data_IF_928717146445
#
_entry.id   IF_928717146445
#
_cell.length_a   1.000
_cell.length_b   1.000
_cell.length_c   1.000
_cell.angle_alpha   90.00
_cell.angle_beta   90.00
_cell.angle_gamma   90.00
#
_symmetry.space_group_name_H-M   'P 1'
#
loop_
_entity.id
_entity.type
_entity.pdbx_description
1 polymer ?
#
# COMPACT_ATOMS: atom_id res chain seq x y z
N UNK A 1 15.32 3.57 -17.50
CA UNK A 1 15.01 2.55 -15.96
C UNK A 1 16.73 3.28 -14.77
N UNK A 2 17.65 2.69 -16.25
CA UNK A 2 19.02 3.31 -15.52
C UNK A 2 18.98 4.60 -15.19
N UNK A 3 18.79 5.55 -15.74
CA UNK A 3 18.62 7.04 -16.00
C UNK A 3 17.60 7.81 -14.63
N UNK A 4 16.54 6.79 -14.82
CA UNK A 4 15.47 7.11 -13.43
C UNK A 4 16.72 6.97 -12.52
N UNK A 5 17.23 5.79 -12.14
CA UNK A 5 17.85 5.58 -10.74
C UNK A 5 19.08 6.62 -10.37
N UNK A 6 19.96 7.07 -11.10
CA UNK A 6 21.01 8.36 -11.35
C UNK A 6 20.28 9.83 -10.60
N UNK A 7 18.78 9.77 -11.31
CA UNK A 7 18.10 10.92 -11.32
C UNK A 7 17.63 11.24 -9.67
N UNK A 8 17.16 9.67 -9.10
CA UNK A 8 16.69 9.46 -7.85
C UNK A 8 17.53 9.47 -6.44
N UNK A 9 19.05 9.04 -7.49
CA UNK A 9 20.06 9.40 -6.31
C UNK A 9 20.72 10.65 -6.42
N UNK A 10 20.55 11.44 -7.35
CA UNK A 10 20.78 12.68 -7.12
C UNK A 10 20.05 13.42 -6.37
N UNK A 11 18.88 13.62 -6.46
CA UNK A 11 17.44 14.12 -5.88
C UNK A 11 17.52 14.36 -4.30
N UNK A 12 18.09 12.67 -3.81
CA UNK A 12 18.35 12.90 -2.47
C UNK A 12 19.74 13.21 -2.12
N UNK A 13 20.56 13.58 -2.93
CA UNK A 13 21.61 14.06 -2.45
C UNK A 13 21.62 16.09 -2.24
N UNK A 14 21.12 15.84 -3.21
CA UNK A 14 20.80 17.22 -3.23
C UNK A 14 20.03 17.66 -2.34
N UNK A 15 18.65 17.03 -2.29
CA UNK A 15 18.28 17.35 -0.91
C UNK A 15 18.45 17.57 0.43
N UNK A 16 19.80 16.19 0.63
CA UNK A 16 20.37 16.49 1.75
C UNK A 16 21.52 17.72 2.13
N UNK A 17 22.36 17.61 1.13
CA UNK A 17 23.47 19.42 0.77
C UNK A 17 22.27 20.25 1.04
N UNK A 18 21.25 20.83 0.82
CA UNK A 18 20.67 21.76 0.69
C UNK A 18 19.82 21.78 1.98
N UNK A 19 19.80 20.54 2.93
CA UNK A 19 18.99 20.61 4.27
C UNK A 19 20.19 20.78 5.17
N UNK A 20 21.75 20.40 4.80
CA UNK A 20 22.43 20.46 5.81
C UNK A 20 23.15 21.74 5.97
N UNK A 21 23.14 22.85 4.62
CA UNK A 21 23.23 23.93 4.66
C UNK A 21 22.28 24.69 5.09
N UNK A 22 21.01 24.59 5.37
CA UNK A 22 19.96 24.89 5.97
C UNK A 22 20.08 25.03 7.21
N UNK A 23 21.09 24.07 7.85
CA UNK A 23 21.05 23.90 9.68
C UNK A 23 19.74 22.83 9.67
N UNK A 24 19.26 21.85 9.26
CA UNK A 24 18.31 20.77 9.45
C UNK A 24 18.67 19.76 10.04
N UNK A 25 18.35 19.23 11.60
CA UNK A 25 18.67 18.35 11.85
C UNK A 25 18.70 16.94 11.26
N UNK A 26 20.00 15.77 11.65
CA UNK A 26 19.94 14.84 10.60
C UNK A 26 18.94 13.48 10.46
N UNK A 27 18.07 13.95 12.10
CA UNK A 27 17.07 13.11 11.46
C UNK A 27 16.26 12.95 10.46
N UNK A 28 16.33 14.79 10.00
CA UNK A 28 15.42 15.05 8.85
C UNK A 28 15.80 15.28 8.07
N UNK A 29 16.82 14.68 7.41
CA UNK A 29 17.68 14.97 6.17
C UNK A 29 17.00 14.67 4.70
N UNK A 30 16.48 12.91 5.19
CA UNK A 30 15.89 12.49 4.56
C UNK A 30 13.99 12.28 3.99
N UNK A 31 13.67 12.84 5.07
CA UNK A 31 12.56 13.46 4.99
C UNK A 31 11.40 13.29 4.27
N UNK A 32 10.66 12.88 3.39
CA UNK A 32 9.94 13.59 2.27
C UNK A 32 10.27 13.13 1.15
N UNK A 33 11.74 13.39 0.65
CA UNK A 33 12.15 12.65 -0.37
C UNK A 33 11.55 11.54 -1.57
N UNK A 34 11.60 10.67 -0.66
CA UNK A 34 10.68 9.87 -1.12
C UNK A 34 9.17 10.20 -2.28
N UNK A 35 8.29 10.57 -0.97
CA UNK A 35 7.18 11.14 -1.41
C UNK A 35 7.63 12.19 -2.45
N UNK A 36 8.08 13.03 -2.73
CA UNK A 36 8.57 14.20 -3.06
C UNK A 36 8.84 13.25 -4.89
N UNK A 37 9.79 11.99 -5.09
CA UNK A 37 10.04 11.20 -5.67
C UNK A 37 8.24 10.62 -6.27
N UNK A 38 7.46 10.06 -5.44
CA UNK A 38 6.03 9.17 -5.79
C UNK A 38 5.77 10.41 -6.49
N UNK A 39 5.58 11.52 -6.06
CA UNK A 39 4.53 12.56 -7.01
C UNK A 39 5.19 12.94 -8.19
N UNK A 40 6.58 12.82 -8.59
CA UNK A 40 7.29 13.06 -9.73
C UNK A 40 6.72 11.98 -10.94
N UNK A 41 7.17 10.59 -10.10
CA UNK A 41 7.04 9.13 -10.88
C UNK A 41 5.76 9.14 -10.77
N UNK A 42 4.37 9.56 -10.69
CA UNK A 42 3.07 9.03 -10.52
C UNK A 42 2.97 7.54 -9.90
N UNK A 43 3.76 7.29 -8.94
CA UNK A 43 3.70 6.37 -7.80
C UNK A 43 3.20 6.00 -7.16
N UNK A 44 2.99 5.44 -6.09
CA UNK A 44 2.44 4.98 -4.56
C UNK A 44 3.79 5.35 -3.69
N UNK A 45 4.16 5.89 -2.37
CA UNK A 45 5.10 6.24 -2.21
C UNK A 45 5.77 5.33 -1.53
N UNK A 46 5.13 4.04 -1.27
CA UNK A 46 5.85 2.92 -0.84
C UNK A 46 6.93 2.28 -1.89
N UNK A 47 5.88 2.21 -3.09
CA UNK A 47 7.03 1.99 -4.26
C UNK A 47 7.76 2.99 -4.98
N UNK A 48 7.61 4.34 -4.15
CA UNK A 48 8.99 5.24 -4.60
C UNK A 48 9.87 5.17 -3.20
N UNK A 49 9.06 4.78 -2.51
CA UNK A 49 11.02 4.43 -1.35
C UNK A 49 11.46 3.63 -1.48
N UNK A 50 10.65 1.88 -2.01
CA UNK A 50 12.08 1.17 -2.37
C UNK A 50 12.51 1.33 -3.60
N UNK A 51 12.31 2.31 -4.64
CA UNK A 51 12.84 2.68 -5.54
C UNK A 51 14.01 3.76 -5.07
N UNK A 52 13.97 4.83 -4.85
CA UNK A 52 14.77 5.52 -3.90
C UNK A 52 15.87 4.62 -3.23
N UNK A 53 15.34 3.59 -2.13
CA UNK A 53 16.31 2.91 -2.08
C UNK A 53 17.41 2.18 -2.59
N UNK A 54 16.77 1.21 -3.72
CA UNK A 54 17.77 0.84 -4.77
C UNK A 54 18.61 1.98 -5.88
N UNK A 55 18.11 2.80 -5.72
CA UNK A 55 18.53 3.92 -6.64
C UNK A 55 20.20 3.86 -5.93
N UNK A 56 19.86 4.21 -4.13
CA UNK A 56 21.13 5.04 -3.66
C UNK A 56 22.08 3.71 -3.57
N UNK A 57 21.22 2.42 -3.70
CA UNK A 57 22.33 0.81 -3.24
C UNK A 57 22.98 0.87 -4.72
N UNK A 58 22.18 0.50 -5.42
CA UNK A 58 23.18 0.99 -6.91
C UNK A 58 24.22 1.70 -7.10
N UNK A 59 24.27 3.11 -6.25
CA UNK A 59 25.28 4.00 -6.76
C UNK A 59 26.14 3.77 -5.74
N UNK A 60 26.23 3.54 -4.81
CA UNK A 60 27.03 3.15 -3.40
C UNK A 60 27.91 1.63 -3.30
N UNK A 61 27.11 1.05 -3.55
CA UNK A 61 27.54 -0.18 -3.58
C UNK A 61 27.66 -1.75 -4.19
N UNK A 62 27.18 -1.35 -5.69
CA UNK A 62 26.38 -1.71 -6.43
C UNK A 62 27.17 -1.53 -7.85
N UNK A 63 28.28 -1.08 -8.03
CA UNK A 63 28.89 -0.41 -9.14
C UNK A 63 28.74 -1.56 -10.30
N UNK A 64 29.45 -2.36 -10.09
CA UNK A 64 29.48 -3.76 -11.60
C UNK A 64 27.75 -4.19 -12.19
N UNK A 65 26.64 -4.07 -11.22
CA UNK A 65 25.48 -4.37 -11.53
C UNK A 65 24.99 -2.91 -12.41
N UNK A 66 24.84 -2.18 -11.41
CA UNK A 66 25.31 -0.72 -12.07
C UNK A 66 25.45 -0.26 -13.68
N UNK A 67 26.43 -0.60 -13.98
CA UNK A 67 27.19 -0.69 -15.53
C UNK A 67 26.64 -1.38 -16.38
N UNK A 68 26.26 -3.09 -15.81
CA UNK A 68 25.36 -3.87 -16.54
C UNK A 68 23.68 -3.80 -17.26
N UNK A 69 23.52 -2.53 -15.75
CA UNK A 69 21.78 -2.13 -16.08
C UNK A 69 22.22 -0.93 -16.91
N UNK A 70 23.07 -0.33 -16.95
CA UNK A 70 23.30 1.15 -17.86
C UNK A 70 23.82 0.38 -19.30
N UNK A 71 24.60 -0.91 -19.42
CA UNK A 71 24.58 -0.88 -20.49
C UNK A 71 23.87 -2.17 -21.58
N UNK A 72 22.50 -2.17 -20.83
CA UNK A 72 21.53 -3.14 -21.38
C UNK A 72 21.48 -4.65 -21.03
N UNK A 73 22.63 -5.05 -20.17
CA UNK A 73 22.94 -6.27 -20.24
C UNK A 73 22.08 -7.02 -19.17
N UNK A 74 21.57 -6.57 -18.61
CA UNK A 74 20.46 -6.59 -17.01
C UNK A 74 19.53 -6.07 -17.27
N UNK A 75 18.19 -6.85 -17.33
CA UNK A 75 16.88 -6.19 -17.24
C UNK A 75 16.62 -6.04 -16.13
N UNK A 76 15.95 -4.45 -15.94
CA UNK A 76 15.32 -3.89 -14.60
C UNK A 76 14.80 -4.56 -13.53
N UNK A 77 14.09 -5.58 -13.60
CA UNK A 77 13.45 -6.43 -13.17
C UNK A 77 14.46 -7.71 -12.09
N UNK A 78 15.86 -7.67 -12.36
CA UNK A 78 16.78 -7.95 -11.79
C UNK A 78 17.34 -7.29 -10.40
N UNK A 79 17.34 -6.09 -10.90
CA UNK A 79 17.78 -5.45 -9.79
C UNK A 79 17.05 -5.62 -8.11
N UNK A 80 15.93 -5.60 -8.01
CA UNK A 80 15.52 -5.76 -6.78
C UNK A 80 15.69 -7.31 -6.46
N UNK A 81 15.63 -8.20 -7.78
CA UNK A 81 16.45 -9.77 -7.17
C UNK A 81 17.78 -9.88 -6.31
N UNK A 82 18.96 -8.80 -6.88
CA UNK A 82 19.99 -8.85 -6.44
C UNK A 82 20.14 -7.81 -5.06
N UNK A 83 19.47 -6.99 -5.52
CA UNK A 83 19.85 -6.08 -4.06
C UNK A 83 19.15 -6.53 -2.63
N UNK A 84 17.47 -7.62 -3.29
CA UNK A 84 16.84 -7.87 -2.24
C UNK A 84 17.64 -9.42 -1.55
N UNK A 85 18.54 -9.69 -2.22
CA UNK A 85 19.65 -11.24 -1.86
C UNK A 85 20.38 -10.72 -1.11
N UNK A 86 20.75 -9.71 -1.40
CA UNK A 86 22.42 -8.97 -1.06
C UNK A 86 22.02 -8.32 0.46
N UNK A 87 20.75 -7.55 0.55
CA UNK A 87 20.82 -7.02 1.99
C UNK A 87 20.78 -6.71 2.81
N UNK A 88 21.19 -8.07 3.73
CA UNK A 88 21.76 -9.02 4.85
C UNK A 88 23.15 -8.56 5.12
N UNK A 89 23.64 -8.67 4.24
CA UNK A 89 25.38 -8.69 3.91
C UNK A 89 25.83 -7.29 4.46
N UNK A 90 27.18 -7.37 4.76
CA UNK A 90 27.56 -6.06 5.26
C UNK A 90 28.17 -5.08 4.14
N UNK A 91 28.62 -4.03 4.36
CA UNK A 91 29.17 -3.05 2.73
C UNK A 91 30.76 -4.08 2.02
N UNK A 92 31.08 -4.46 2.85
CA UNK A 92 32.38 -4.84 1.80
C UNK A 92 31.99 -6.20 0.79
N UNK A 93 31.04 -7.12 1.63
CA UNK A 93 30.58 -8.59 1.09
C UNK A 93 29.84 -8.08 0.14
N UNK A 94 28.81 -6.79 0.16
CA UNK A 94 27.83 -6.48 -0.69
C UNK A 94 28.65 -6.25 -2.17
N UNK A 95 30.03 -5.54 -2.03
CA UNK A 95 30.49 -5.24 -3.39
C UNK A 95 31.35 -6.13 -3.39
N UNK A 96 31.88 -7.49 -2.86
CA UNK A 96 32.54 -8.58 -3.32
C UNK A 96 31.38 -9.34 -4.12
N UNK A 97 30.54 -9.53 -3.53
CA UNK A 97 29.11 -10.30 -4.02
C UNK A 97 28.81 -9.33 -5.20
N UNK A 98 28.98 -8.43 -5.63
CA UNK A 98 28.55 -7.58 -6.89
C UNK A 98 29.65 -8.00 -8.03
N UNK A 99 30.98 -7.78 -7.40
CA UNK A 99 31.70 -7.98 -8.36
C UNK A 99 31.85 -9.86 -8.86
N UNK A 100 31.15 -10.41 -7.58
CA UNK A 100 31.28 -11.92 -8.65
C UNK A 100 30.15 -12.26 -9.73
N UNK A 101 29.21 -11.14 -9.00
CA UNK A 101 27.68 -11.26 -9.92
C UNK A 101 28.00 -10.89 -11.58
N UNK A 102 28.43 -9.21 -11.72
CA UNK A 102 28.08 -8.23 -12.33
C UNK A 102 29.51 -8.10 -13.07
N UNK A 103 30.98 -8.39 -12.87
CA UNK A 103 32.01 -7.98 -13.33
C UNK A 103 32.08 -8.60 -14.64
N UNK A 104 31.60 -10.09 -14.54
CA UNK A 104 31.97 -10.36 -15.62
C UNK A 104 30.05 -10.73 -16.27
N UNK A 105 29.67 -9.85 -18.01
CA UNK A 105 28.85 -10.16 -18.20
C UNK A 105 28.35 -11.40 -18.57
N UNK A 106 29.16 -12.74 -19.00
CA UNK A 106 29.14 -13.74 -19.39
C UNK A 106 27.89 -14.75 -18.42
N UNK A 107 28.63 -13.88 -16.83
CA UNK A 107 27.68 -14.68 -15.80
C UNK A 107 26.55 -14.94 -15.20
N UNK A 108 26.20 -13.62 -15.75
CA UNK A 108 24.74 -13.75 -15.75
C UNK A 108 23.34 -14.29 -17.60
N UNK A 109 24.48 -14.29 -18.37
CA UNK A 109 23.77 -14.36 -19.82
C UNK A 109 23.27 -16.13 -19.72
N UNK A 110 21.66 -15.48 -19.82
CA UNK A 110 20.66 -16.63 -20.42
C UNK A 110 20.15 -17.24 -19.18
N UNK A 111 20.21 -16.36 -17.78
CA UNK A 111 19.63 -16.67 -16.42
C UNK A 111 18.27 -15.83 -16.38
N UNK A 112 17.00 -16.89 -15.78
CA UNK A 112 15.81 -16.77 -15.81
C UNK A 112 16.00 -15.62 -14.16
N UNK A 113 14.83 -15.19 -13.92
CA UNK A 113 15.22 -14.64 -12.41
C UNK A 113 15.00 -15.45 -11.03
N UNK A 114 14.52 -16.53 -11.56
CA UNK A 114 14.39 -17.61 -10.54
C UNK A 114 15.81 -18.03 -10.32
N UNK A 115 16.13 -18.23 -11.36
CA UNK A 115 17.67 -19.11 -11.27
C UNK A 115 18.81 -17.82 -10.82
N UNK A 116 18.91 -16.52 -10.95
CA UNK A 116 19.30 -15.58 -10.83
C UNK A 116 19.03 -15.45 -9.13
N UNK A 117 17.75 -15.67 -9.06
CA UNK A 117 18.27 -15.49 -6.99
C UNK A 117 18.54 -16.81 -6.46
N UNK A 118 18.74 -17.94 -6.52
CA UNK A 118 19.31 -19.01 -6.31
C UNK A 118 20.80 -18.32 -6.72
N UNK A 119 21.36 -17.75 -7.24
CA UNK A 119 22.95 -17.97 -7.85
C UNK A 119 22.98 -16.73 -6.65
N UNK A 120 22.26 -15.90 -6.49
CA UNK A 120 22.25 -14.49 -5.74
C UNK A 120 22.65 -14.93 -4.14
N UNK A 121 21.19 -15.99 -3.62
CA UNK A 121 21.40 -16.67 -2.57
C UNK A 121 22.63 -17.91 -2.18
N UNK A 122 22.93 -18.36 -3.26
CA UNK A 122 24.08 -19.63 -2.84
C UNK A 122 25.43 -17.97 -2.89
N UNK A 123 25.94 -16.60 -3.14
CA UNK A 123 26.94 -15.84 -2.86
C UNK A 123 26.99 -15.99 -2.14
N UNK A 124 25.90 -15.53 -1.48
CA UNK A 124 25.48 -14.46 -0.35
C UNK A 124 25.82 -15.33 0.82
N UNK A 125 25.51 -16.70 0.99
CA UNK A 125 25.66 -17.84 1.76
C UNK A 125 27.13 -18.22 1.68
N UNK A 126 27.99 -18.35 0.72
CA UNK A 126 28.94 -18.71 0.64
C UNK A 126 30.12 -17.30 1.08
N UNK A 127 29.91 -16.09 1.20
CA UNK A 127 30.33 -15.09 1.45
C UNK A 127 30.05 -14.79 3.41
N UNK A 128 28.59 -14.71 3.63
CA UNK A 128 28.66 -15.40 4.91
C UNK A 128 27.10 -15.89 5.56
N UNK A 129 27.40 -17.11 6.04
CA UNK A 129 26.67 -18.00 5.98
C UNK A 129 25.92 -17.56 7.44
N UNK A 130 26.48 -17.11 8.12
CA UNK A 130 25.63 -16.52 9.75
C UNK A 130 24.59 -15.13 9.53
N UNK A 131 25.10 -14.44 9.32
CA UNK A 131 24.10 -13.21 8.22
C UNK A 131 22.98 -13.78 7.93
N UNK A 132 23.11 -14.77 6.63
CA UNK A 132 22.32 -16.13 5.97
C UNK A 132 20.84 -16.01 6.74
N UNK A 133 21.76 -16.76 7.98
CA UNK A 133 21.25 -17.43 9.21
C UNK A 133 20.37 -16.22 9.47
N UNK A 134 20.58 -15.61 10.28
CA UNK A 134 19.93 -14.70 11.47
C UNK A 134 18.93 -14.01 10.19
N UNK A 135 19.45 -13.43 8.88
CA UNK A 135 17.82 -13.02 8.35
C UNK A 135 16.97 -14.39 8.03
N UNK A 136 17.22 -15.30 7.79
CA UNK A 136 15.76 -16.32 7.58
C UNK A 136 15.28 -16.47 9.25
N UNK A 137 16.01 -16.33 10.24
CA UNK A 137 15.12 -16.14 11.57
C UNK A 137 14.52 -14.79 11.56
N UNK A 138 15.35 -14.24 10.98
CA UNK A 138 15.07 -12.58 11.24
C UNK A 138 13.40 -12.37 10.57
N UNK A 139 13.41 -13.02 8.98
CA UNK A 139 12.09 -12.60 9.04
C UNK A 139 10.80 -13.90 8.91
N UNK A 140 10.90 -14.37 9.96
CA UNK A 140 9.63 -15.67 10.65
C UNK A 140 9.19 -14.50 11.95
N UNK A 141 9.76 -12.90 11.79
CA UNK A 141 9.37 -11.78 12.92
C UNK A 141 8.51 -11.45 11.80
N UNK A 142 8.36 -11.03 10.90
CA UNK A 142 7.61 -10.46 9.78
C UNK A 142 6.38 -11.38 8.79
N UNK A 143 6.05 -12.33 9.84
CA UNK A 143 4.67 -13.02 10.05
C UNK A 143 3.47 -12.16 9.58
N UNK A 144 2.66 -12.47 8.80
CA UNK A 144 1.80 -11.25 8.91
C UNK A 144 0.35 -11.94 7.93
N UNK A 145 -0.69 -11.13 7.91
CA UNK A 145 -2.06 -11.46 6.90
C UNK A 145 -2.39 -10.32 6.31
N UNK A 146 -2.55 -10.46 5.23
CA UNK A 146 -3.19 -8.81 4.79
C UNK A 146 -4.33 -9.35 3.77
N UNK A 147 -4.87 -8.34 3.42
CA UNK A 147 -6.04 -8.90 2.76
C UNK A 147 -5.55 -7.59 1.30
N UNK A 148 -6.27 -7.77 0.17
CA UNK A 148 -6.49 -7.14 -0.85
C UNK A 148 -7.51 -7.09 -1.61
N UNK A 149 -8.66 -6.26 -2.08
CA UNK A 149 -9.46 -6.26 -2.82
C UNK A 149 -9.10 -6.42 -4.07
N UNK A 150 -9.72 -6.76 -5.02
CA UNK A 150 -10.19 -7.41 -6.70
C UNK A 150 -10.80 -7.09 -6.74
N UNK A 151 -11.20 -6.85 -8.59
CA UNK A 151 -12.90 -6.67 -9.33
C UNK A 151 -12.99 -7.95 -8.85
N UNK A 152 -14.61 -7.52 -9.39
CA UNK A 152 -15.75 -8.69 -9.00
C UNK A 152 -16.07 -8.79 -7.97
N UNK A 153 -15.95 -8.63 -6.79
CA UNK A 153 -16.36 -8.26 -5.11
C UNK A 153 -15.49 -9.55 -4.46
N UNK A 154 -14.33 -9.93 -5.65
CA UNK A 154 -13.51 -10.61 -4.42
C UNK A 154 -12.28 -10.03 -3.71
N UNK A 155 -11.83 -10.63 -3.14
CA UNK A 155 -10.50 -10.15 -2.48
C UNK A 155 -10.08 -11.41 -2.10
N UNK A 156 -8.16 -11.46 -2.01
CA UNK A 156 -7.08 -11.87 -1.57
C UNK A 156 -6.66 -12.24 -0.36
N UNK A 157 -6.40 -12.81 0.77
CA UNK A 157 -6.56 -13.14 2.09
C UNK A 157 -4.85 -13.61 1.78
N UNK A 158 -4.15 -13.05 2.05
CA UNK A 158 -2.56 -13.58 2.06
C UNK A 158 -1.90 -14.03 3.23
N UNK A 159 -1.56 -15.12 3.49
CA UNK A 159 -0.62 -15.26 5.03
C UNK A 159 0.94 -15.43 4.69
N UNK A 160 1.96 -14.62 4.89
CA UNK A 160 3.39 -14.85 5.51
C UNK A 160 3.65 -15.78 6.42
N UNK A 161 3.94 -16.69 6.07
CA UNK A 161 4.31 -17.70 6.79
C UNK A 161 5.44 -18.18 6.95
N UNK A 162 6.55 -18.65 7.83
CA UNK A 162 7.77 -19.56 7.50
C UNK A 162 7.48 -20.64 6.24
N UNK A 163 9.00 -21.12 5.63
CA UNK A 163 8.11 -21.98 4.57
C UNK A 163 7.70 -23.02 4.60
N UNK A 164 8.18 -23.80 5.75
CA UNK A 164 7.60 -25.07 6.28
C UNK A 164 5.95 -25.18 6.34
N UNK A 165 5.73 -24.19 7.24
CA UNK A 165 4.35 -23.81 7.85
C UNK A 165 3.39 -23.67 6.61
N UNK A 166 3.92 -22.81 5.71
CA UNK A 166 3.27 -23.04 4.47
C UNK A 166 2.77 -23.63 3.48
N UNK A 167 3.84 -24.40 3.56
CA UNK A 167 4.09 -25.63 2.91
C UNK A 167 2.88 -26.56 3.48
N UNK A 168 3.11 -27.00 4.68
CA UNK A 168 2.54 -27.52 5.26
C UNK A 168 0.69 -27.69 5.18
N UNK A 169 0.47 -25.96 5.27
CA UNK A 169 -0.96 -25.46 5.50
C UNK A 169 -1.40 -26.19 4.11
N UNK A 170 -0.31 -25.25 3.16
CA UNK A 170 -0.71 -25.90 1.19
C UNK A 170 -1.09 -27.06 1.74
N UNK A 171 -0.62 -28.15 1.71
CA UNK A 171 -0.58 -29.93 1.70
C UNK A 171 -1.87 -30.35 2.25
N UNK A 172 -2.00 -29.63 3.54
CA UNK A 172 -3.03 -30.09 4.15
C UNK A 172 -4.54 -29.75 3.08
N UNK A 173 -4.81 -28.00 3.20
CA UNK A 173 -5.89 -27.92 2.30
C UNK A 173 -5.68 -28.91 0.75
N UNK A 174 -4.52 -29.19 0.33
CA UNK A 174 -4.73 -30.27 -1.33
C UNK A 174 -5.32 -31.43 -0.73
N UNK A 175 -4.67 -32.06 -0.30
CA UNK A 175 -4.87 -33.30 0.94
C UNK A 175 -6.29 -33.45 1.24
N UNK A 176 -7.10 -32.93 1.69
CA UNK A 176 -8.61 -32.62 1.87
C UNK A 176 -9.34 -32.30 0.96
N UNK A 177 -9.36 -31.64 -0.34
CA UNK A 177 -9.93 -31.08 -1.36
C UNK A 177 -9.65 -32.64 -1.99
N UNK A 178 -8.47 -33.27 -2.19
CA UNK A 178 -8.06 -34.44 -3.15
C UNK A 178 -9.16 -35.56 -2.58
N UNK A 179 -9.45 -35.91 -1.15
CA UNK A 179 -10.57 -36.72 -0.81
C UNK A 179 -11.80 -36.61 -1.05
N UNK A 180 -12.21 -35.30 -0.83
CA UNK A 180 -13.73 -34.59 -1.36
C UNK A 180 -14.00 -35.27 -2.94
N UNK A 181 -13.27 -34.92 -3.83
CA UNK A 181 -13.22 -34.77 -5.14
C UNK A 181 -13.36 -36.49 -5.49
N UNK A 182 -12.26 -37.47 -4.51
CA UNK A 182 -12.40 -39.22 -4.84
C UNK A 182 -13.59 -39.50 -4.93
N UNK A 183 -14.62 -38.86 -3.93
CA UNK A 183 -16.04 -39.53 -4.22
C UNK A 183 -16.86 -39.36 -4.81
N UNK A 184 -16.48 -38.30 -5.85
CA UNK A 184 -17.19 -38.33 -7.25
C UNK A 184 -18.45 -37.46 -7.44
N UNK A 185 -19.03 -37.31 -6.17
CA UNK A 185 -20.30 -36.39 -5.98
C UNK A 185 -20.15 -35.06 -6.09
N UNK A 186 -18.75 -34.37 -6.00
CA UNK A 186 -18.35 -33.21 -5.73
C UNK A 186 -18.20 -32.48 -6.70
N UNK A 187 -19.27 -31.30 -6.86
CA UNK A 187 -19.36 -30.06 -8.14
C UNK A 187 -18.14 -28.93 -7.96
N UNK A 188 -17.43 -29.06 -6.77
CA UNK A 188 -16.94 -27.79 -6.70
C UNK A 188 -15.22 -28.64 -7.44
N UNK A 189 -14.50 -27.24 -8.18
CA UNK A 189 -13.37 -27.66 -8.44
C UNK A 189 -12.19 -27.80 -6.77
N UNK A 190 -10.91 -28.40 -7.29
CA UNK A 190 -10.05 -28.77 -6.15
C UNK A 190 -9.98 -26.97 -5.31
N UNK A 191 -9.74 -25.81 -6.18
CA UNK A 191 -9.63 -24.77 -5.87
C UNK A 191 -10.75 -23.81 -4.88
N UNK A 192 -11.78 -24.37 -5.16
CA UNK A 192 -13.33 -23.92 -4.76
C UNK A 192 -13.43 -24.94 -3.15
N UNK A 193 -13.30 -26.19 -3.17
CA UNK A 193 -12.79 -26.50 -1.68
C UNK A 193 -11.64 -25.88 -0.84
N UNK A 194 -10.44 -26.07 -1.48
CA UNK A 194 -9.28 -24.95 -0.73
C UNK A 194 -9.44 -24.19 0.35
N UNK A 195 -10.18 -23.23 -0.77
CA UNK A 195 -10.85 -21.72 -0.26
C UNK A 195 -11.72 -21.64 0.60
N UNK A 196 -12.65 -22.83 0.18
CA UNK A 196 -14.04 -22.85 1.24
C UNK A 196 -13.45 -23.59 2.42
N UNK A 197 -12.40 -24.75 2.26
CA UNK A 197 -11.91 -24.81 3.34
C UNK A 197 -11.06 -23.95 4.16
N UNK A 198 -9.92 -23.28 3.67
CA UNK A 198 -9.22 -22.29 4.51
C UNK A 198 -10.23 -21.53 4.97
N UNK A 199 -11.20 -20.73 4.48
CA UNK A 199 -12.20 -20.12 5.29
C UNK A 199 -13.41 -20.56 6.28
N UNK A 200 -13.51 -21.86 6.50
CA UNK A 200 -13.94 -22.60 7.80
C UNK A 200 -13.10 -22.87 8.51
N UNK A 201 -11.98 -22.86 8.52
CA UNK A 201 -10.64 -22.98 9.21
C UNK A 201 -10.43 -21.69 10.24
N UNK A 202 -10.00 -20.67 9.35
CA UNK A 202 -9.98 -19.34 9.56
C UNK A 202 -11.25 -18.76 10.69
N UNK A 203 -12.11 -18.81 10.22
CA UNK A 203 -13.23 -18.33 10.69
C UNK A 203 -14.41 -19.28 11.83
N UNK A 204 -14.09 -20.32 11.93
CA UNK A 204 -14.81 -21.62 12.85
C UNK A 204 -16.13 -22.04 12.15
N UNK A 205 -16.48 -21.43 10.76
CA UNK A 205 -17.56 -21.66 10.21
C UNK A 205 -17.34 -22.20 9.26
N UNK A 206 -18.64 -23.22 8.99
CA UNK A 206 -18.90 -23.84 7.32
C UNK A 206 -19.63 -22.88 6.01
N UNK A 207 -20.17 -21.95 6.77
CA UNK A 207 -20.56 -21.02 5.64
C UNK A 207 -20.61 -19.33 6.29
N UNK A 208 -20.71 -18.15 5.12
CA UNK A 208 -20.40 -16.44 5.61
C UNK A 208 -21.75 -16.02 6.56
N UNK A 209 -22.95 -17.13 6.72
CA UNK A 209 -24.34 -16.76 6.79
C UNK A 209 -23.88 -16.33 8.74
N UNK A 210 -24.22 -15.42 9.13
CA UNK A 210 -24.03 -15.01 10.55
C UNK A 210 -22.84 -14.62 10.89
N UNK A 211 -22.05 -14.29 10.02
CA UNK A 211 -20.64 -13.79 10.99
C UNK A 211 -20.81 -12.62 11.46
N UNK A 212 -20.49 -12.07 12.52
CA UNK A 212 -20.64 -10.96 13.02
C UNK A 212 -19.09 -10.12 12.94
N UNK A 213 -19.40 -9.61 11.77
CA UNK A 213 -18.20 -9.12 11.36
C UNK A 213 -18.54 -7.09 10.94
N UNK A 214 -17.95 -6.94 11.73
CA UNK A 214 -18.07 -5.15 11.28
C UNK A 214 -17.85 -4.60 10.49
N UNK A 215 -18.61 -4.76 9.69
CA UNK A 215 -18.44 -4.09 7.83
C UNK A 215 -18.74 -2.57 7.89
N UNK A 216 -18.31 -1.24 7.37
CA UNK A 216 -18.73 -0.24 7.23
C UNK A 216 -19.10 -0.25 6.18
N UNK A 217 -20.14 0.21 5.49
CA UNK A 217 -20.40 -0.13 4.12
C UNK A 217 -21.74 1.28 3.50
N UNK A 218 -20.92 2.22 3.03
CA UNK A 218 -21.00 3.30 2.16
C UNK A 218 -21.96 2.87 1.22
N UNK A 219 -23.69 3.45 0.99
CA UNK A 219 -24.57 3.19 0.21
C UNK A 219 -25.12 4.42 0.04
N UNK A 220 -25.54 4.73 -1.28
CA UNK A 220 -26.75 5.74 -1.28
C UNK A 220 -28.29 5.26 -0.29
N UNK A 221 -28.80 6.31 -0.06
CA UNK A 221 -30.32 5.78 0.51
C UNK A 221 -31.17 5.31 -1.01
N UNK A 222 -31.31 5.88 -2.21
CA UNK A 222 -31.91 5.48 -2.85
C UNK A 222 -31.56 4.04 -3.84
N UNK A 223 -30.11 4.21 -3.81
CA UNK A 223 -29.48 2.84 -4.38
C UNK A 223 -30.15 1.42 -3.27
N UNK A 224 -29.80 1.69 -1.79
CA UNK A 224 -30.31 0.43 -0.78
C UNK A 224 -31.73 0.64 -0.80
N UNK A 225 -32.62 1.08 -0.63
CA UNK A 225 -34.00 1.05 -0.65
C UNK A 225 -34.59 1.42 -1.82
N UNK A 226 -34.56 1.42 -2.71
CA UNK A 226 -34.62 1.30 -4.55
C UNK A 226 -33.92 0.59 -5.49
N UNK A 227 -34.99 -0.03 -6.44
CA UNK A 227 -34.31 -0.87 -7.50
C UNK A 227 -33.44 -0.07 -8.43
N UNK A 228 -33.27 0.97 -8.01
CA UNK A 228 -31.86 2.01 -9.44
C UNK A 228 -30.50 1.39 -9.27
N UNK A 229 -30.09 1.18 -9.99
CA UNK A 229 -28.41 0.62 -10.31
C UNK A 229 -27.69 1.67 -9.51
N UNK A 230 -26.50 1.06 -9.00
CA UNK A 230 -25.67 2.05 -8.34
C UNK A 230 -24.56 1.02 -7.73
N UNK A 231 -24.14 1.59 -6.81
CA UNK A 231 -22.34 1.03 -6.37
C UNK A 231 -22.35 1.70 -5.18
N UNK A 232 -21.97 0.58 -3.55
CA UNK A 232 -21.70 0.66 -2.62
C UNK A 232 -20.63 0.64 -2.17
N UNK A 233 -19.86 1.50 -1.29
CA UNK A 233 -18.19 1.52 -1.01
C UNK A 233 -17.85 0.16 0.32
N UNK A 234 -17.32 -0.14 0.49
CA UNK A 234 -16.89 -1.35 1.75
C UNK A 234 -15.72 -0.72 1.82
N UNK A 235 -15.60 0.02 3.47
CA UNK A 235 -14.25 -0.09 4.24
C UNK A 235 -13.18 -0.66 3.91
N UNK A 236 -12.24 -0.67 3.37
CA UNK A 236 -11.06 -2.11 3.05
C UNK A 236 -10.93 -2.62 2.21
N UNK A 237 -12.61 -2.81 1.16
CA UNK A 237 -12.77 -3.63 0.16
C UNK A 237 -13.16 -3.02 -1.01
N UNK A 238 -13.26 -1.67 -0.94
CA UNK A 238 -13.20 -1.08 -2.50
C UNK A 238 -15.03 -1.52 -2.51
N UNK A 239 -15.03 -0.97 -4.21
CA UNK A 239 -16.82 -0.97 -4.27
C UNK A 239 -17.13 -1.96 -4.84
N UNK A 240 -18.69 -1.98 -4.35
CA UNK A 240 -19.06 -3.42 -4.84
C UNK A 240 -20.68 -2.72 -5.48
N UNK A 241 -21.32 -4.09 -6.28
CA UNK A 241 -22.53 -3.78 -6.94
C UNK A 241 -23.61 -3.26 -6.17
N UNK A 242 -24.47 -2.20 -5.77
CA UNK A 242 -25.41 -2.42 -5.12
C UNK A 242 -26.17 -3.78 -4.74
N UNK A 243 -26.10 -4.50 -5.75
CA UNK A 243 -27.17 -5.63 -5.59
C UNK A 243 -26.75 -7.30 -4.52
N UNK A 244 -24.89 -7.25 -4.37
CA UNK A 244 -24.04 -7.50 -3.59
C UNK A 244 -24.07 -6.93 -2.45
N UNK A 245 -24.58 -5.69 -2.38
CA UNK A 245 -24.70 -4.71 -0.99
C UNK A 245 -26.12 -4.94 -0.26
N UNK A 246 -27.01 -4.70 -1.05
CA UNK A 246 -28.45 -5.13 -0.47
C UNK A 246 -28.35 -6.46 0.29
N UNK A 247 -27.64 -7.45 -0.47
CA UNK A 247 -27.73 -9.24 -0.17
C UNK A 247 -26.85 -8.90 1.62
N UNK A 248 -25.47 -8.69 1.37
CA UNK A 248 -24.70 -8.51 2.70
C UNK A 248 -25.90 -7.67 3.25
N UNK A 249 -26.51 -6.94 3.57
CA UNK A 249 -27.20 -5.99 4.66
C UNK A 249 -28.50 -6.88 4.90
N UNK A 250 -28.83 -7.57 3.87
CA UNK A 250 -30.05 -8.42 3.64
C UNK A 250 -29.73 -9.33 5.30
N UNK A 251 -28.81 -10.11 5.16
CA UNK A 251 -28.16 -11.17 6.02
C UNK A 251 -27.49 -11.11 6.66
N UNK A 252 -26.97 -9.18 7.17
CA UNK A 252 -26.60 -8.87 8.40
C UNK A 252 -27.76 -8.24 9.21
N UNK A 253 -28.87 -8.29 8.64
CA UNK A 253 -29.92 -7.58 9.15
C UNK A 253 -31.19 -8.73 10.09
N UNK A 254 -31.26 -9.59 9.06
CA UNK A 254 -31.70 -10.82 9.40
C UNK A 254 -31.25 -11.88 10.57
N UNK A 255 -30.06 -11.40 10.90
CA UNK A 255 -29.14 -11.63 11.87
C UNK A 255 -29.06 -11.35 13.34
N UNK A 256 -29.66 -9.59 13.18
CA UNK A 256 -29.90 -9.16 13.93
C UNK A 256 -28.43 -8.42 14.45
N UNK A 257 -27.30 -8.10 13.09
CA UNK A 257 -26.22 -7.80 12.80
C UNK A 257 -26.01 -6.22 12.50
N UNK A 258 -27.38 -5.88 11.82
CA UNK A 258 -26.89 -4.50 10.80
C UNK A 258 -27.49 -3.29 11.80
N UNK A 259 -26.34 -1.99 11.74
CA UNK A 259 -26.22 -1.11 12.42
C UNK A 259 -26.27 -0.13 11.25
N UNK A 260 -27.52 1.29 11.42
CA UNK A 260 -27.57 1.93 10.21
C UNK A 260 -26.91 3.52 10.85
N UNK A 261 -25.61 4.35 10.23
CA UNK A 261 -25.45 5.40 10.15
C UNK A 261 -25.84 6.02 9.19
N UNK A 262 -26.92 7.34 9.60
CA UNK A 262 -26.98 8.44 8.42
C UNK A 262 -25.59 9.40 7.71
N UNK A 263 -25.69 8.84 6.93
CA UNK A 263 -24.64 10.09 6.14
C UNK A 263 -25.29 10.79 5.35
N UNK A 264 -25.77 12.48 6.03
CA UNK A 264 -26.54 13.60 5.01
C UNK A 264 -25.43 14.00 4.33
N UNK A 265 -25.68 14.51 3.11
CA UNK A 265 -24.63 14.62 1.44
C UNK A 265 -25.73 15.93 0.79
N UNK A 266 -25.07 17.01 0.12
CA UNK A 266 -25.63 18.34 -0.31
C UNK A 266 -25.81 17.47 -1.82
N UNK A 267 -27.37 17.76 -2.38
CA UNK A 267 -27.78 17.20 -3.39
C UNK A 267 -27.29 17.68 -4.48
N UNK A 268 -26.39 18.93 -4.89
CA UNK A 268 -26.00 19.11 -6.24
C UNK A 268 -24.49 19.14 -5.66
N UNK A 269 -23.38 19.25 -4.77
CA UNK A 269 -22.62 18.65 -4.83
C UNK A 269 -21.92 17.39 -4.44
N UNK A 270 -22.82 16.79 -4.07
CA UNK A 270 -22.11 15.19 -3.27
C UNK A 270 -21.26 15.93 -2.12
N UNK A 271 -21.06 16.27 -1.55
CA UNK A 271 -20.48 17.71 -0.44
C UNK A 271 -20.93 16.94 1.11
N UNK A 272 -20.35 15.81 1.73
CA UNK A 272 -20.86 15.91 3.29
C UNK A 272 -21.04 17.52 4.51
N UNK A 273 -21.81 17.76 4.60
CA UNK A 273 -22.24 19.06 5.01
C UNK A 273 -21.69 19.15 6.34
N UNK A 274 -20.91 20.30 6.82
CA UNK A 274 -19.80 20.62 7.93
C UNK A 274 -20.17 20.23 9.47
N UNK A 275 -18.88 20.14 9.90
CA UNK A 275 -18.81 20.11 11.52
C UNK A 275 -17.74 20.95 11.47
N UNK A 276 -17.23 21.91 12.52
CA UNK A 276 -15.73 22.68 12.73
C UNK A 276 -16.21 22.18 14.42
N UNK A 277 -14.60 22.03 14.87
CA UNK A 277 -14.11 21.78 16.05
C UNK A 277 -13.46 23.17 17.08
N UNK A 278 -13.22 23.40 18.01
CA UNK A 278 -12.30 24.29 18.77
C UNK A 278 -11.17 23.34 19.44
N UNK A 279 -11.15 22.27 19.24
CA UNK A 279 -10.22 21.27 19.64
C UNK A 279 -8.95 20.78 18.55
N UNK A 280 -7.67 21.16 19.22
CA UNK A 280 -7.23 20.26 17.98
C UNK A 280 -6.77 18.84 17.01
N UNK A 281 -7.50 18.36 18.00
CA UNK A 281 -7.58 16.77 17.53
C UNK A 281 -8.98 16.73 16.80
N UNK A 282 -9.21 15.62 15.72
CA UNK A 282 -10.44 15.64 15.12
C UNK A 282 -11.67 14.92 15.77
N UNK A 283 -12.61 15.74 16.41
CA UNK A 283 -13.57 14.70 16.86
C UNK A 283 -14.45 13.15 16.04
N UNK A 284 -14.32 12.37 16.65
CA UNK A 284 -14.39 11.07 16.16
C UNK A 284 -15.58 11.00 15.32
N UNK A 285 -16.56 12.04 15.08
CA UNK A 285 -17.64 12.20 14.44
C UNK A 285 -17.08 13.00 12.89
N UNK A 286 -16.16 13.96 13.16
CA UNK A 286 -15.58 15.25 11.95
C UNK A 286 -14.95 14.06 11.55
N UNK A 287 -13.97 13.09 12.30
CA UNK A 287 -12.96 12.07 11.41
C UNK A 287 -13.42 10.89 10.58
N UNK A 288 -15.00 10.53 11.42
CA UNK A 288 -15.41 9.67 10.24
C UNK A 288 -16.40 10.12 8.93
N UNK A 289 -16.54 11.34 9.70
CA UNK A 289 -17.05 12.20 7.83
C UNK A 289 -16.16 12.72 6.94
N UNK A 290 -14.91 13.29 7.60
CA UNK A 290 -13.87 12.59 6.62
C UNK A 290 -13.24 11.78 5.93
N UNK A 291 -12.89 10.85 6.90
CA UNK A 291 -13.10 9.38 6.41
C UNK A 291 -14.01 9.00 5.03
N UNK A 292 -14.77 8.97 4.99
CA UNK A 292 -16.35 8.39 4.56
C UNK A 292 -16.16 9.41 2.98
N UNK A 293 -15.57 10.82 3.30
CA UNK A 293 -15.71 11.52 1.97
C UNK A 293 -14.49 11.02 1.72
N UNK A 294 -13.18 10.84 2.09
CA UNK A 294 -12.18 10.71 1.30
C UNK A 294 -11.54 9.25 0.72
N UNK A 295 -12.38 8.24 1.79
CA UNK A 295 -11.81 7.15 1.28
C UNK A 295 -10.57 6.34 1.50
N UNK A 296 -9.82 7.07 0.90
CA UNK A 296 -8.35 6.73 0.89
C UNK A 296 -7.50 7.80 1.10
N UNK A 297 -5.99 7.61 1.18
CA UNK A 297 -5.28 8.37 1.64
C UNK A 297 -5.49 10.06 0.53
N UNK A 298 -5.70 10.94 0.90
CA UNK A 298 -5.43 12.04 -0.12
C UNK A 298 -4.28 13.09 -0.94
N UNK A 299 -3.17 11.52 -0.80
CA UNK A 299 -2.14 12.34 -1.24
C UNK A 299 -2.18 11.94 -2.55
N UNK A 300 -2.30 12.29 -3.52
CA UNK A 300 -1.92 11.67 -5.32
C UNK A 300 -1.06 10.72 -5.40
N UNK A 301 -1.49 9.18 -6.10
CA UNK A 301 -1.32 8.26 -6.89
C UNK A 301 -0.61 7.24 -5.17
N UNK A 302 -1.81 7.83 -3.92
CA UNK A 302 -1.36 7.01 -3.03
C UNK A 302 -2.89 6.45 -2.55
N UNK A 303 -3.08 5.20 -2.94
CA UNK A 303 -4.32 4.78 -2.68
C UNK A 303 -4.22 3.97 -1.75
N UNK A 304 -3.36 3.79 -0.33
CA UNK A 304 -3.30 3.79 0.71
C UNK A 304 -4.47 3.62 1.75
N UNK A 305 -5.43 2.98 2.87
CA UNK A 305 -6.40 2.85 3.76
C UNK A 305 -5.60 4.26 4.38
N UNK A 306 -7.03 5.02 4.83
CA UNK A 306 -6.61 6.06 5.70
C UNK A 306 -5.93 5.96 6.87
N UNK A 307 -4.97 5.77 7.74
CA UNK A 307 -4.53 5.68 8.79
C UNK A 307 -4.97 7.16 10.07
N UNK A 308 -4.54 8.43 9.68
CA UNK A 308 -4.82 9.65 10.35
C UNK A 308 -5.83 10.57 9.48
N UNK A 309 -6.82 11.24 10.35
CA UNK A 309 -7.54 12.24 10.05
C UNK A 309 -6.39 13.72 10.33
N UNK A 310 -6.22 14.49 9.45
CA UNK A 310 -4.94 15.70 9.58
C UNK A 310 -5.40 16.74 8.81
N UNK A 311 -4.54 17.69 9.66
CA UNK A 311 -5.00 18.77 9.18
C UNK A 311 -4.83 19.12 7.75
N UNK A 312 -4.90 20.20 6.51
CA UNK A 312 -4.20 20.53 5.57
C UNK A 312 -3.50 21.19 5.62
N UNK A 313 -3.60 22.98 5.95
CA UNK A 313 -3.40 23.26 6.38
C UNK A 313 -3.11 23.33 8.34
N UNK A 314 -1.69 23.06 8.88
CA UNK A 314 -1.29 22.57 10.30
C UNK A 314 -2.35 23.79 11.52
N UNK A 315 -2.54 22.81 12.44
CA UNK A 315 -2.99 23.38 12.98
C UNK A 315 -2.12 24.56 13.77
N UNK A 316 -0.88 24.19 14.19
CA UNK A 316 0.58 25.04 14.60
C UNK A 316 0.37 26.63 13.62
N UNK A 317 -0.22 26.27 12.51
CA UNK A 317 -0.03 27.84 11.88
C UNK A 317 -0.64 28.43 11.63
N UNK A 318 -1.91 28.25 12.39
CA UNK A 318 -3.39 28.59 12.34
C UNK A 318 -4.26 28.06 11.66
N UNK A 319 -4.17 26.67 11.27
CA UNK A 319 -5.31 26.08 10.76
C UNK A 319 -6.69 25.70 11.91
N UNK A 320 -8.05 25.56 10.64
CA UNK A 320 -8.79 25.43 12.11
C UNK A 320 -9.35 23.88 11.96
N UNK A 321 -9.80 23.00 13.12
CA UNK A 321 -9.97 21.73 13.22
C UNK A 321 -11.29 21.73 12.33
N UNK A 322 -11.48 21.90 10.91
CA UNK A 322 -12.98 21.93 10.35
C UNK A 322 -12.55 20.78 9.32
N UNK A 323 -14.46 20.73 8.85
CA UNK A 323 -14.24 19.75 7.79
C UNK A 323 -13.63 19.92 6.29
N UNK A 324 -13.29 21.16 5.97
CA UNK A 324 -12.95 21.84 4.80
C UNK A 324 -10.94 21.36 4.78
N UNK A 325 -11.04 22.08 6.17
CA UNK A 325 -9.14 21.62 6.51
C UNK A 325 -9.03 20.58 7.56
N UNK A 326 -10.12 19.48 7.03
CA UNK A 326 -9.26 18.13 7.06
C UNK A 326 -9.34 17.38 5.91
N UNK A 327 -8.19 15.78 6.60
CA UNK A 327 -7.81 15.45 5.19
C UNK A 327 -7.62 14.30 5.42
N UNK A 328 -8.12 12.82 4.98
CA UNK A 328 -7.60 11.56 5.64
C UNK A 328 -6.18 11.25 4.74
N UNK A 329 -5.51 10.65 5.68
CA UNK A 329 -4.13 10.63 4.72
C UNK A 329 -3.48 9.17 5.51
N UNK A 330 -2.48 7.81 4.80
CA UNK A 330 -1.76 7.12 5.35
C UNK A 330 -0.96 7.57 6.24
N UNK A 331 -0.13 6.82 7.28
CA UNK A 331 0.75 7.54 8.16
C UNK A 331 2.53 8.09 7.56
N UNK A 332 2.62 7.12 6.16
CA UNK A 332 3.42 7.55 5.48
C UNK A 332 3.42 8.77 5.18
N UNK A 333 2.21 9.35 4.19
CA UNK A 333 1.67 10.60 3.47
C UNK A 333 1.87 11.71 4.47
N UNK A 334 1.84 11.27 6.06
CA UNK A 334 1.05 12.46 6.87
C UNK A 334 2.44 12.42 7.70
N UNK A 335 3.08 11.81 7.87
CA UNK A 335 4.43 11.87 8.12
C UNK A 335 5.53 12.84 6.75
N UNK A 336 5.17 12.71 5.81
CA UNK A 336 6.20 12.90 4.30
C UNK A 336 5.31 15.29 4.43
N UNK A 337 4.53 14.99 4.31
CA UNK A 337 4.06 16.56 4.82
C UNK A 337 4.48 17.32 5.77
N UNK A 338 5.17 17.09 6.53
CA UNK A 338 5.82 17.91 7.43
C UNK A 338 7.14 18.00 7.44
N UNK A 339 7.98 17.71 5.65
CA UNK A 339 9.19 17.73 6.06
C UNK A 339 9.11 19.25 4.95
N UNK A 340 10.25 20.08 5.77
CA UNK A 340 10.44 21.21 5.17
C UNK A 340 10.41 21.38 3.79
N UNK A 341 10.01 22.10 3.53
CA UNK A 341 9.53 22.90 2.02
C UNK A 341 8.23 22.44 1.52
N UNK A 342 7.71 21.69 2.39
CA UNK A 342 5.96 21.32 1.61
C UNK A 342 4.71 21.97 2.65
N UNK A 343 4.07 22.17 0.99
CA UNK A 343 3.17 22.63 1.42
C UNK A 343 1.37 22.55 1.24
N UNK A 344 0.59 22.46 2.23
CA UNK A 344 -0.63 22.14 1.25
C UNK A 344 -1.98 23.10 1.85
N UNK A 345 -2.81 23.45 0.86
CA UNK A 345 -3.85 24.12 0.70
C UNK A 345 -4.88 23.40 0.43
N UNK A 346 -6.30 23.82 1.02
CA UNK A 346 -7.69 23.81 0.51
C UNK A 346 -7.78 24.38 -0.73
N UNK A 347 -8.28 24.34 -1.93
CA UNK A 347 -8.69 25.37 -2.91
C UNK A 347 -10.22 25.01 -3.10
N UNK A 348 -10.88 25.81 -3.63
CA UNK A 348 -12.04 25.56 -4.50
C UNK A 348 -12.16 24.79 -5.68
N UNK A 349 -12.93 23.76 -5.62
CA UNK A 349 -13.33 22.86 -7.18
C UNK A 349 -14.50 23.54 -7.27
N UNK A 350 -14.52 23.47 -9.02
CA UNK A 350 -15.97 23.79 -9.42
C UNK A 350 -16.86 22.72 -9.31
N UNK A 351 -16.60 21.27 -9.20
CA UNK A 351 -17.73 20.50 -8.59
C UNK A 351 -17.95 20.73 -7.67
N UNK A 352 -17.54 21.75 -6.37
CA UNK A 352 -17.91 21.65 -5.23
C UNK A 352 -17.28 20.78 -4.08
N UNK A 353 -16.52 19.90 -4.53
CA UNK A 353 -16.11 18.69 -4.15
C UNK A 353 -14.56 19.45 -3.36
N UNK A 354 -14.44 18.83 -2.33
CA UNK A 354 -13.27 19.07 -1.52
C UNK A 354 -11.65 18.84 -2.40
N UNK A 355 -10.92 19.62 -2.28
CA UNK A 355 -9.73 19.76 -3.30
C UNK A 355 -8.62 20.20 -2.27
N UNK A 356 -7.36 19.80 -2.09
CA UNK A 356 -6.40 19.69 -1.76
C UNK A 356 -5.28 20.33 -2.72
N UNK A 357 -4.57 21.19 -2.70
CA UNK A 357 -3.51 21.66 -3.58
C UNK A 357 -1.92 21.51 -2.71
N UNK A 358 -1.27 19.99 -3.09
CA UNK A 358 0.32 20.39 -2.20
C UNK A 358 1.32 20.28 -3.37
N UNK A 359 1.86 21.83 -2.59
CA UNK A 359 3.11 21.93 -3.35
C UNK A 359 4.10 20.83 -2.99
N UNK A 360 5.15 20.70 -3.50
CA UNK A 360 6.31 20.14 -2.95
C UNK A 360 7.80 20.46 -3.50
N UNK A 361 8.51 20.52 -2.41
CA UNK A 361 10.20 21.37 -2.42
C UNK A 361 11.03 21.63 -3.61
N UNK A 362 10.41 20.72 -4.91
CA UNK A 362 10.93 21.03 -5.85
C UNK A 362 9.79 21.95 -6.38
N UNK A 363 8.66 22.55 -6.34
CA UNK A 363 8.04 23.74 -6.56
C UNK A 363 7.01 23.27 -7.73
N UNK A 364 6.61 21.83 -7.70
CA UNK A 364 5.87 20.93 -8.37
C UNK A 364 4.62 21.00 -7.59
N UNK A 365 3.44 21.03 -8.33
CA UNK A 365 1.97 21.33 -7.75
C UNK A 365 1.20 20.36 -8.25
N UNK A 366 0.42 19.52 -7.01
CA UNK A 366 -0.30 18.47 -7.46
C UNK A 366 -1.42 18.67 -6.39
N UNK A 367 -2.50 18.41 -7.59
CA UNK A 367 -3.98 18.73 -7.03
C UNK A 367 -4.74 17.00 -6.54
N UNK A 368 -5.32 16.93 -5.23
CA UNK A 368 -6.37 15.93 -5.12
C UNK A 368 -7.45 15.74 -5.02
N UNK A 369 -8.58 15.79 -5.32
CA UNK A 369 -10.12 16.31 -5.23
C UNK A 369 -10.85 14.86 -4.74
N UNK A 370 -11.47 15.25 -3.89
CA UNK A 370 -12.18 14.63 -3.11
C UNK A 370 -13.04 12.94 -3.99
N UNK A 371 -12.75 12.12 -4.04
CA UNK A 371 -14.13 10.66 -5.02
C UNK A 371 -15.77 11.44 -4.61
N UNK A 372 -16.79 11.72 -5.80
CA UNK A 372 -17.84 12.13 -5.92
C UNK A 372 -18.15 10.74 -5.04
N UNK A 373 -19.03 11.12 -4.09
CA UNK A 373 -20.15 10.35 -2.99
C UNK A 373 -21.26 9.98 -3.93
N UNK A 374 -21.29 8.76 -4.29
CA UNK A 374 -22.44 8.27 -5.00
C UNK A 374 -23.88 8.87 -4.63
N UNK A 375 -24.69 9.36 -5.93
CA UNK A 375 -25.43 10.05 -5.61
C UNK A 375 -27.19 9.46 -5.73
#
# INVERSE_FOLDING_TARGET
MFEQYALAASLLRERVCERIAAGVGQDRWQQGVAAELALALHLSPHTAAKFLARAVELERHLPHTRARLHDGDLAPEAIPVIIGGLAHLDIADRQTADQQLCADPATLAGMGLKQLAAHVEQIAYALDARATVDRNASAEKDRTVTIRPLPEGMARVSLLLPLAQAVGAYAHLRKHADTLLGHGTELRTRGQIMADTAFARLTGRASIDGQPVLVNLTIPATVLLGDRPGTAHLDGGGTLPAEIARNLIGHATAAGLAWVKRLYIAPESGAVVAMDSRQRLFPDGLADMIRARDRYCRTPYCDAPIAHTDHVTPHATGGKTSYTNGQGLCAACNYAKEAPGWHARTIEDPTGRHTVETHTPTGHVHRSTAPPQAA
#
